data_IF_986981443962
#
_entry.id   IF_986981443962
#
_cell.length_a   1.000
_cell.length_b   1.000
_cell.length_c   1.000
_cell.angle_alpha   90.00
_cell.angle_beta   90.00
_cell.angle_gamma   90.00
#
_symmetry.space_group_name_H-M   'P 1'
#
loop_
_entity.id
_entity.type
_entity.pdbx_description
1 polymer ?
#
# COMPACT_ATOMS: atom_id res chain seq x y z
N UNK A 1 -10.36 -4.95 -22.15
CA UNK A 1 -9.52 -4.25 -21.48
C UNK A 1 -8.09 -4.15 -21.72
N UNK A 2 -7.78 -2.95 -21.92
CA UNK A 2 -6.31 -2.37 -21.99
C UNK A 2 -5.51 -3.62 -21.44
N UNK A 3 -4.12 -3.48 -21.90
CA UNK A 3 -2.88 -4.51 -20.80
C UNK A 3 -2.91 -3.96 -19.78
N UNK A 4 -2.49 -2.11 -19.30
CA UNK A 4 -2.35 -1.88 -18.75
C UNK A 4 -3.68 -1.89 -17.19
N UNK A 5 -4.60 -1.87 -17.61
CA UNK A 5 -5.94 -1.79 -16.87
C UNK A 5 -5.78 -3.34 -16.14
N UNK A 6 -5.72 -4.66 -16.86
CA UNK A 6 -5.48 -5.64 -16.57
C UNK A 6 -4.09 -5.46 -15.71
N UNK A 7 -3.09 -5.10 -15.39
CA UNK A 7 -2.11 -5.16 -14.87
C UNK A 7 -2.32 -4.13 -13.54
N UNK A 8 -3.03 -3.26 -13.20
CA UNK A 8 -3.25 -2.77 -12.04
C UNK A 8 -4.38 -3.38 -11.92
N UNK A 9 -5.10 -3.94 -12.16
CA UNK A 9 -6.42 -4.65 -11.82
C UNK A 9 -5.65 -5.64 -10.66
N UNK A 10 -4.42 -6.57 -11.36
CA UNK A 10 -4.22 -8.19 -10.94
C UNK A 10 -3.38 -7.77 -9.83
N UNK A 11 -2.25 -6.11 -9.98
CA UNK A 11 -1.64 -5.93 -8.74
C UNK A 11 -2.26 -5.38 -7.80
N UNK A 12 -3.19 -4.37 -8.26
CA UNK A 12 -4.42 -4.13 -6.75
C UNK A 12 -4.68 -5.46 -6.03
N UNK A 13 -5.65 -6.23 -6.57
CA UNK A 13 -6.25 -7.66 -6.23
C UNK A 13 -4.70 -8.25 -5.24
N UNK A 14 -3.80 -8.56 -5.88
CA UNK A 14 -2.41 -9.16 -5.15
C UNK A 14 -1.98 -7.98 -3.78
N UNK A 15 -1.86 -6.63 -3.81
CA UNK A 15 -1.50 -5.60 -3.03
C UNK A 15 -2.93 -5.97 -1.75
N UNK A 16 -4.00 -6.13 -2.26
CA UNK A 16 -5.29 -6.11 -1.26
C UNK A 16 -5.26 -7.52 -0.05
N UNK A 17 -4.95 -8.38 -1.50
CA UNK A 17 -4.73 -9.81 -0.13
C UNK A 17 -3.72 -9.92 0.45
N UNK A 18 -2.25 -9.33 0.09
CA UNK A 18 -1.03 -9.10 0.97
C UNK A 18 -1.97 -8.15 2.29
N UNK A 19 -2.62 -7.31 2.03
CA UNK A 19 -3.62 -6.39 3.06
C UNK A 19 -4.18 -7.36 3.79
N UNK A 20 -4.56 -8.06 3.60
CA UNK A 20 -5.54 -9.21 4.13
C UNK A 20 -4.88 -9.97 5.44
N UNK A 21 -3.67 -10.23 4.34
CA UNK A 21 -2.62 -11.20 5.52
C UNK A 21 -2.29 -10.52 6.72
N UNK A 22 -1.78 -9.04 6.80
CA UNK A 22 -1.88 -8.03 7.71
C UNK A 22 -3.28 -8.00 9.07
N UNK A 23 -4.57 -8.45 8.53
CA UNK A 23 -5.29 -8.45 9.06
C UNK A 23 -5.57 -9.96 10.38
N UNK A 24 -4.66 -10.86 9.96
CA UNK A 24 -4.54 -12.00 10.85
C UNK A 24 -3.42 -11.41 11.65
N UNK A 25 -2.39 -10.59 11.48
CA UNK A 25 -0.90 -10.75 12.48
C UNK A 25 -2.05 -9.69 13.34
N UNK A 26 -3.38 -8.86 12.43
CA UNK A 26 -3.90 -7.91 14.12
C UNK A 26 -4.72 -8.38 14.81
N UNK A 27 -4.97 -9.55 14.11
CA UNK A 27 -6.07 -10.76 15.08
C UNK A 27 -5.24 -10.86 16.09
N UNK A 28 -4.14 -11.98 15.64
CA UNK A 28 -2.87 -12.39 16.63
C UNK A 28 -2.62 -11.71 17.49
N UNK A 29 -2.44 -10.18 17.31
CA UNK A 29 -1.44 -9.32 18.08
C UNK A 29 -2.74 -8.62 18.79
N UNK A 30 -3.95 -8.98 18.70
CA UNK A 30 -5.07 -8.13 20.10
C UNK A 30 -5.23 -9.65 20.56
N UNK A 31 -5.52 -10.70 20.09
CA UNK A 31 -6.05 -12.01 20.91
C UNK A 31 -5.11 -12.56 22.06
N UNK A 32 -3.71 -12.23 21.52
CA UNK A 32 -2.61 -13.01 21.79
C UNK A 32 -2.12 -14.59 21.19
N UNK A 33 -2.93 -14.51 20.55
CA UNK A 33 -3.06 -16.23 19.70
C UNK A 33 -4.19 -15.87 19.33
N UNK A 34 -4.13 -17.81 18.28
CA UNK A 34 -5.49 -18.36 17.68
C UNK A 34 -6.64 -19.10 18.69
N UNK A 35 -7.42 -18.61 18.60
CA UNK A 35 -8.78 -19.05 19.43
C UNK A 35 -8.95 -20.71 18.81
N UNK A 36 -8.84 -22.18 19.14
CA UNK A 36 -8.97 -23.01 18.25
C UNK A 36 -10.76 -23.65 18.94
N UNK A 37 -11.08 -23.20 19.92
CA UNK A 37 -12.30 -23.62 20.88
C UNK A 37 -12.67 -22.57 22.00
N UNK A 38 -13.68 -22.49 21.86
CA UNK A 38 -14.15 -21.49 22.80
C UNK A 38 -13.66 -21.49 24.50
N UNK A 39 -12.48 -19.96 24.66
CA UNK A 39 -11.60 -19.92 25.51
C UNK A 39 -10.75 -20.36 25.84
N UNK A 40 -10.34 -21.54 24.66
CA UNK A 40 -8.80 -22.15 24.25
C UNK A 40 -8.22 -21.41 23.10
N UNK A 41 -6.85 -20.25 23.69
CA UNK A 41 -6.17 -19.91 23.16
C UNK A 41 -4.57 -20.40 22.49
N UNK A 42 -4.16 -20.71 21.32
CA UNK A 42 -2.99 -21.13 21.16
C UNK A 42 -2.18 -19.96 20.94
N UNK A 43 -1.24 -19.81 21.83
CA UNK A 43 -0.03 -18.59 21.80
C UNK A 43 0.31 -18.69 20.67
N UNK A 44 0.20 -17.41 19.49
CA UNK A 44 0.94 -16.65 18.84
C UNK A 44 1.45 -15.64 18.80
N UNK A 45 3.08 -15.45 18.77
CA UNK A 45 3.81 -13.89 18.97
C UNK A 45 3.87 -13.67 17.88
N UNK A 46 3.28 -11.60 17.44
CA UNK A 46 3.18 -11.28 16.04
C UNK A 46 4.37 -9.72 16.79
N UNK A 47 5.06 -9.78 16.00
CA UNK A 47 6.17 -8.43 16.16
C UNK A 47 5.42 -7.30 15.75
N UNK A 48 5.93 -6.06 16.42
CA UNK A 48 5.58 -4.86 16.09
C UNK A 48 4.21 -4.75 16.82
N UNK A 49 3.24 -3.45 16.71
CA UNK A 49 2.44 -3.10 17.26
C UNK A 49 0.93 -3.27 16.71
N UNK A 50 0.05 -3.09 17.61
CA UNK A 50 -1.50 -3.20 16.62
C UNK A 50 -1.62 -2.47 16.06
N UNK A 51 -1.44 -0.99 16.08
CA UNK A 51 -1.41 0.41 15.24
C UNK A 51 -0.65 -0.10 14.12
N UNK A 52 0.62 -0.77 14.34
CA UNK A 52 1.25 -0.58 12.66
C UNK A 52 0.48 -2.07 11.86
N UNK A 53 -0.19 -2.79 12.17
CA UNK A 53 -1.07 -3.46 11.90
C UNK A 53 -2.09 -3.65 11.14
N UNK A 54 -3.06 -2.38 11.97
CA UNK A 54 -3.96 -1.88 11.41
C UNK A 54 -3.86 -0.58 10.25
N UNK A 55 -2.33 0.03 10.09
CA UNK A 55 -1.51 0.62 9.00
C UNK A 55 -1.64 -0.39 8.01
N UNK A 56 -0.84 -1.40 8.30
CA UNK A 56 -0.84 -2.68 7.05
C UNK A 56 -1.68 -3.11 6.42
N UNK A 57 -3.10 -3.15 7.36
CA UNK A 57 -4.16 -3.34 6.82
C UNK A 57 -4.75 -2.67 6.02
N UNK A 58 -4.93 -1.17 6.82
CA UNK A 58 -6.29 -0.42 6.23
C UNK A 58 -5.44 -0.09 4.88
N UNK A 59 -4.29 0.24 5.14
CA UNK A 59 -3.34 1.58 4.40
C UNK A 59 -3.04 0.22 2.54
N UNK A 60 -3.04 -0.99 3.02
CA UNK A 60 -2.69 -1.96 1.82
C UNK A 60 -4.02 -2.06 1.18
N UNK A 61 -5.15 -2.06 1.97
CA UNK A 61 -5.98 -2.70 1.32
C UNK A 61 -6.16 -1.13 0.42
N UNK A 62 -6.59 0.31 1.12
CA UNK A 62 -6.93 1.47 0.13
C UNK A 62 -6.17 1.55 -1.23
N UNK A 63 -4.68 1.60 -0.70
CA UNK A 63 -4.22 1.39 -2.03
C UNK A 63 -4.18 0.31 -3.14
N UNK A 64 -4.62 -1.13 -2.73
CA UNK A 64 -4.85 -1.75 -3.77
C UNK A 64 -6.36 -1.10 -4.62
N UNK A 65 -7.48 -1.00 -3.62
CA UNK A 65 -8.71 0.06 -4.09
C UNK A 65 -8.08 1.10 -5.07
N UNK A 66 -7.29 1.90 -4.43
CA UNK A 66 -7.16 3.06 -5.34
C UNK A 66 -6.01 2.56 -6.72
N UNK A 67 -5.62 1.62 -6.76
CA UNK A 67 -5.04 1.50 -8.15
C UNK A 67 -6.26 0.51 -9.04
N UNK A 68 -7.11 -0.52 -8.45
CA UNK A 68 -8.35 -1.14 -8.94
C UNK A 68 -9.40 0.12 -9.54
N UNK A 69 -9.76 1.24 -8.52
CA UNK A 69 -10.16 2.51 -9.20
C UNK A 69 -9.59 3.23 -10.25
N UNK A 70 -8.41 3.18 -10.36
CA UNK A 70 -7.80 4.24 -11.56
C UNK A 70 -7.59 3.31 -12.67
N UNK A 71 -7.77 2.10 -12.49
CA UNK A 71 -7.51 0.87 -13.44
C UNK A 71 -9.22 1.22 -14.09
N UNK A 72 -9.87 1.02 -13.44
CA UNK A 72 -11.63 1.29 -14.81
C UNK A 72 -11.43 2.32 -14.11
N UNK A 73 -10.78 3.49 -14.07
CA UNK A 73 -11.29 5.34 -14.52
C UNK A 73 -10.71 5.10 -16.12
N UNK A 74 -9.72 4.67 -15.64
CA UNK A 74 -8.56 4.85 -17.63
C UNK A 74 -9.40 5.09 -18.75
N UNK A 75 -10.04 4.20 -19.13
CA UNK A 75 -11.06 4.54 -20.64
C UNK A 75 -11.31 5.46 -21.21
N UNK A 76 -11.83 6.26 -19.80
CA UNK A 76 -12.39 7.47 -19.08
C UNK A 76 -11.57 8.66 -19.36
N UNK A 77 -10.19 8.86 -19.28
CA UNK A 77 -9.09 9.90 -19.23
C UNK A 77 -8.66 10.31 -20.23
N UNK A 78 -8.99 9.73 -21.38
CA UNK A 78 -8.89 10.02 -22.66
C UNK A 78 -7.15 10.43 -22.89
N UNK A 79 -6.06 9.51 -22.12
CA UNK A 79 -4.26 9.32 -22.14
C UNK A 79 -3.61 9.35 -23.28
N UNK A 80 -2.90 10.15 -23.28
CA UNK A 80 -1.65 9.49 -24.32
C UNK A 80 -0.96 7.74 -23.97
N UNK A 81 -0.29 7.49 -24.93
CA UNK A 81 -0.08 6.32 -24.13
C UNK A 81 1.15 6.10 -23.84
N UNK A 82 1.97 7.13 -23.50
CA UNK A 82 2.96 7.22 -22.65
C UNK A 82 2.53 7.53 -21.20
N UNK A 83 1.31 8.57 -20.85
CA UNK A 83 0.92 8.65 -19.72
C UNK A 83 -0.26 8.11 -19.24
N UNK A 84 -0.76 7.09 -20.17
CA UNK A 84 -1.04 5.62 -19.15
C UNK A 84 0.02 4.38 -19.06
N UNK A 85 0.85 4.59 -19.83
CA UNK A 85 1.91 3.71 -18.98
C UNK A 85 2.47 3.74 -18.10
N UNK A 86 2.92 5.64 -17.59
CA UNK A 86 3.53 5.93 -16.96
C UNK A 86 2.57 6.01 -15.61
N UNK A 87 0.94 6.09 -15.68
CA UNK A 87 0.01 6.27 -14.31
C UNK A 87 0.05 4.76 -14.24
N UNK A 88 -0.13 3.76 -14.78
CA UNK A 88 -0.29 2.34 -14.68
C UNK A 88 0.86 2.02 -13.53
N UNK A 89 2.60 1.88 -14.23
CA UNK A 89 3.25 1.09 -13.63
C UNK A 89 3.56 2.23 -12.14
N UNK A 90 3.35 3.36 -12.37
CA UNK A 90 3.31 4.38 -11.30
C UNK A 90 2.58 4.19 -9.90
N UNK A 91 1.20 3.86 -10.52
CA UNK A 91 0.03 3.16 -9.24
C UNK A 91 0.92 1.90 -9.16
N UNK A 92 1.05 0.83 -9.50
CA UNK A 92 1.48 -0.39 -9.10
C UNK A 92 2.59 -0.33 -8.16
N UNK A 93 3.68 0.69 -8.85
CA UNK A 93 4.55 0.82 -7.83
C UNK A 93 4.52 1.36 -6.24
N UNK A 94 3.77 2.50 -6.05
CA UNK A 94 3.27 3.21 -5.00
C UNK A 94 2.62 2.11 -3.95
N UNK A 95 1.50 1.57 -4.51
CA UNK A 95 0.93 0.23 -4.13
C UNK A 95 1.87 -0.68 -3.53
N UNK A 96 2.94 -1.16 -4.08
CA UNK A 96 3.91 -2.14 -3.71
C UNK A 96 4.71 -1.63 -2.52
N UNK A 97 5.11 -0.31 -2.90
CA UNK A 97 6.53 0.28 -2.02
C UNK A 97 5.57 0.93 -0.79
N UNK A 98 4.43 1.08 -0.80
CA UNK A 98 3.64 1.43 0.40
C UNK A 98 3.40 0.51 1.01
N UNK A 99 2.96 -0.98 0.77
CA UNK A 99 3.26 -2.38 1.01
C UNK A 99 4.42 -2.65 1.97
N UNK A 100 5.39 -2.76 1.59
CA UNK A 100 6.81 -3.22 1.98
C UNK A 100 6.91 -2.36 3.41
N UNK A 101 6.70 -0.63 3.14
CA UNK A 101 6.73 0.44 4.17
C UNK A 101 5.96 -0.19 5.55
N UNK A 102 4.44 -0.55 5.11
CA UNK A 102 3.87 -0.74 6.22
C UNK A 102 4.28 -2.04 7.46
N UNK A 103 4.31 -2.97 6.31
CA UNK A 103 4.83 -4.22 6.86
C UNK A 103 6.18 -3.95 7.49
N UNK A 104 7.45 -3.42 7.21
CA UNK A 104 8.19 -3.10 7.38
C UNK A 104 8.44 -2.16 8.65
N UNK A 105 7.91 -0.92 8.35
CA UNK A 105 7.77 -0.04 9.22
C UNK A 105 7.34 -0.61 10.72
N UNK A 106 6.40 -1.68 10.81
CA UNK A 106 6.41 -2.40 11.90
C UNK A 106 6.83 -3.31 12.60
N UNK A 107 7.38 -3.53 11.66
CA UNK A 107 8.78 -4.51 12.08
C UNK A 107 10.29 -3.67 12.63
N UNK A 108 10.78 -1.79 12.17
CA UNK A 108 11.54 -1.00 12.68
C UNK A 108 11.70 -0.21 13.51
N UNK A 109 12.55 0.01 14.65
CA UNK A 109 12.50 1.41 15.43
C UNK A 109 11.43 2.32 14.83
N UNK A 110 12.35 3.33 14.15
CA UNK A 110 12.23 4.40 13.22
C UNK A 110 11.17 4.64 12.92
N UNK A 111 10.56 3.64 13.06
CA UNK A 111 8.91 2.92 11.59
C UNK A 111 9.50 3.20 10.37
N UNK A 112 10.45 2.85 10.01
CA UNK A 112 10.87 3.48 8.17
C UNK A 112 10.48 4.66 7.70
N UNK A 113 10.56 5.63 8.49
CA UNK A 113 10.25 7.50 8.42
C UNK A 113 11.43 8.08 7.90
N UNK A 114 12.69 7.69 8.55
CA UNK A 114 13.78 8.86 8.00
C UNK A 114 14.97 7.26 7.63
N UNK A 115 16.04 7.97 7.21
CA UNK A 115 17.36 7.00 6.93
C UNK A 115 18.02 7.08 8.18
N UNK A 116 18.19 7.89 9.04
CA UNK A 116 18.67 8.14 10.59
C UNK A 116 17.28 7.72 12.13
N UNK A 117 18.13 7.86 12.83
CA UNK A 117 17.00 7.98 13.96
C UNK A 117 16.00 9.13 13.78
N UNK A 118 14.86 8.95 14.86
CA UNK A 118 13.76 9.49 14.90
C UNK A 118 13.07 9.52 16.15
N UNK A 119 11.92 10.22 16.60
CA UNK A 119 11.46 10.17 18.40
C UNK A 119 10.84 9.04 18.20
N UNK A 120 11.00 7.78 17.11
CA UNK A 120 10.18 7.23 17.12
C UNK A 120 11.16 5.83 17.81
N UNK A 121 12.27 5.86 17.17
CA UNK A 121 13.44 4.71 17.65
C UNK A 121 14.73 4.93 16.51
N UNK A 122 15.40 3.84 16.42
CA UNK A 122 16.40 3.79 16.44
C UNK A 122 16.63 3.23 14.45
N UNK A 123 17.44 3.81 13.62
CA UNK A 123 17.42 3.45 12.28
C UNK A 123 18.05 1.87 12.02
N UNK A 124 18.14 1.41 11.47
CA UNK A 124 18.48 0.31 10.67
C UNK A 124 18.43 -0.27 9.43
N UNK A 125 19.47 -1.04 8.78
CA UNK A 125 18.77 -1.61 7.32
C UNK A 125 17.71 -1.99 6.98
N UNK A 126 16.80 -2.43 7.71
CA UNK A 126 15.44 -2.88 8.01
C UNK A 126 14.72 -1.84 7.60
N UNK A 127 14.99 -0.98 8.64
CA UNK A 127 13.90 0.60 7.85
C UNK A 127 14.40 1.37 6.68
N UNK A 128 15.70 1.61 6.26
CA UNK A 128 16.07 1.75 4.88
C UNK A 128 15.79 1.12 4.07
N UNK A 129 15.20 -0.38 3.74
CA UNK A 129 14.43 -1.15 2.95
C UNK A 129 13.21 -0.73 3.18
N UNK A 130 12.05 -0.51 4.16
CA UNK A 130 10.88 0.30 4.28
C UNK A 130 11.08 1.52 3.93
N UNK A 131 11.75 2.47 4.16
CA UNK A 131 11.97 3.78 3.80
C UNK A 131 12.16 4.29 1.80
N UNK A 132 13.44 3.83 1.99
CA UNK A 132 13.90 4.27 0.45
C UNK A 132 13.56 3.66 -0.68
N UNK A 133 12.09 2.76 -0.61
CA UNK A 133 11.02 2.61 -1.75
C UNK A 133 9.93 3.10 -1.52
N UNK A 134 9.78 3.07 -0.76
CA UNK A 134 8.05 4.13 -0.07
C UNK A 134 8.44 5.78 -0.86
N UNK A 135 9.95 6.52 -0.76
CA UNK A 135 10.08 7.67 -0.48
C UNK A 135 9.75 8.42 -2.11
N UNK A 136 9.73 7.73 -3.09
CA UNK A 136 9.53 8.49 -4.65
C UNK A 136 7.80 8.19 -4.65
N UNK A 137 6.97 7.33 -4.14
CA UNK A 137 6.14 7.49 -3.49
C UNK A 137 4.96 8.05 -3.32
N UNK A 138 5.30 8.77 -2.66
CA UNK A 138 4.72 10.25 -1.71
C UNK A 138 4.26 11.34 -2.44
N UNK A 139 5.69 11.55 -3.88
CA UNK A 139 5.05 12.20 -5.03
C UNK A 139 4.24 11.57 -6.06
N UNK A 140 4.95 10.33 -6.27
CA UNK A 140 4.02 9.86 -7.21
C UNK A 140 2.66 9.86 -7.65
N UNK A 141 2.51 9.45 -6.13
CA UNK A 141 0.51 9.43 -5.76
C UNK A 141 -0.10 10.39 -6.20
N UNK A 142 -0.13 11.37 -5.43
CA UNK A 142 -0.75 12.51 -6.01
C UNK A 142 -0.60 12.97 -7.60
N UNK A 143 0.96 13.29 -7.95
CA UNK A 143 0.87 13.44 -9.31
C UNK A 143 0.06 12.72 -10.45
N UNK A 144 -0.16 11.52 -10.01
CA UNK A 144 -0.83 10.72 -11.01
C UNK A 144 -2.13 11.05 -10.59
N UNK A 145 -2.74 11.55 -9.29
CA UNK A 145 -3.89 11.76 -8.95
C UNK A 145 -4.37 13.01 -9.78
N UNK A 146 -3.36 13.69 -9.69
CA UNK A 146 -3.71 15.10 -10.35
C UNK A 146 -3.76 15.05 -11.92
N UNK A 147 -2.94 14.27 -12.50
CA UNK A 147 -2.59 13.93 -14.00
C UNK A 147 -4.14 13.34 -14.31
N UNK A 148 -5.19 12.59 -13.55
CA UNK A 148 -6.22 11.76 -13.88
C UNK A 148 -6.87 12.94 -13.58
N UNK A 149 -7.37 13.63 -12.66
CA UNK A 149 -8.18 14.85 -12.22
C UNK A 149 -7.95 15.83 -13.66
N UNK A 150 -7.08 15.82 -13.91
CA UNK A 150 -6.64 16.98 -14.93
C UNK A 150 -7.85 16.63 -16.22
N UNK A 151 -7.44 15.35 -16.40
CA UNK A 151 -8.21 14.44 -17.36
C UNK A 151 -9.46 14.41 -17.55
N UNK A 152 -10.32 14.07 -16.59
CA UNK A 152 -11.38 14.24 -16.31
C UNK A 152 -11.98 15.66 -16.17
N UNK A 153 -11.90 16.47 -16.00
CA UNK A 153 -11.72 17.48 -16.52
C UNK A 153 -12.26 18.61 -17.08
N UNK A 154 -10.56 18.10 -17.90
CA UNK A 154 -10.79 18.81 -19.63
C UNK A 154 -11.92 17.79 -20.57
N UNK A 155 -12.57 16.41 -20.09
CA UNK A 155 -13.36 15.60 -20.81
C UNK A 155 -14.66 16.38 -20.58
N UNK A 156 -15.19 16.73 -19.83
CA UNK A 156 -16.32 18.11 -19.35
C UNK A 156 -16.27 19.21 -20.31
N UNK A 157 -15.32 19.65 -20.52
CA UNK A 157 -15.67 20.96 -21.73
C UNK A 157 -15.50 20.50 -23.08
N UNK A 158 -15.08 19.74 -23.29
CA UNK A 158 -15.18 19.12 -24.74
C UNK A 158 -16.55 18.55 -25.21
#
# INVERSE_FOLDING_TARGET
MDRYQKLMIAHGLLVTFVAMLAGFMLIFKLVGGLEVWPGNIVPISVYGTSEGWVRAHTGGITNGMLVILFALALPKLDLSAAVNRFCAWGLIYVAWSFTVFYWIGNASGNRALTMGDNPMGEASLLSLIGFLPGLPSIFLGPIILYIGARAALRAIQA
#
